data_IF_192371393908
#
_entry.id   IF_192371393908
#
_cell.length_a   1.000
_cell.length_b   1.000
_cell.length_c   1.000
_cell.angle_alpha   90.00
_cell.angle_beta   90.00
_cell.angle_gamma   90.00
#
_symmetry.space_group_name_H-M   'P 1'
#
loop_
_entity.id
_entity.type
_entity.pdbx_description
1 polymer ?
#
# COMPACT_ATOMS: atom_id res chain seq x y z
N UNK A 1 -18.77 -37.48 -24.86
CA UNK A 1 -18.73 -37.56 -23.74
C UNK A 1 -17.75 -36.42 -23.57
N UNK A 2 -18.25 -35.33 -23.89
CA UNK A 2 -17.42 -33.84 -24.03
C UNK A 2 -16.65 -33.76 -22.75
N UNK A 3 -15.76 -33.88 -22.30
CA UNK A 3 -14.78 -33.64 -20.91
C UNK A 3 -14.85 -31.67 -20.99
N UNK A 4 -15.59 -31.32 -20.05
CA UNK A 4 -15.29 -29.87 -20.24
C UNK A 4 -13.81 -29.34 -19.63
N UNK A 5 -13.23 -29.01 -20.48
CA UNK A 5 -11.65 -28.48 -19.96
C UNK A 5 -12.50 -27.47 -19.17
N UNK A 6 -11.97 -27.20 -17.72
CA UNK A 6 -12.39 -26.48 -16.50
C UNK A 6 -10.99 -25.26 -17.04
N UNK A 7 -11.50 -24.06 -17.50
CA UNK A 7 -10.52 -23.02 -17.18
C UNK A 7 -9.73 -22.95 -16.32
N UNK A 8 -8.36 -23.14 -16.14
CA UNK A 8 -7.75 -22.55 -15.20
C UNK A 8 -7.44 -20.92 -15.51
N UNK A 9 -8.25 -20.46 -14.47
CA UNK A 9 -7.74 -18.75 -14.76
C UNK A 9 -6.54 -18.70 -14.63
N UNK A 10 -5.90 -17.41 -14.78
CA UNK A 10 -4.19 -16.96 -14.96
C UNK A 10 -3.82 -17.35 -13.08
N UNK A 11 -2.62 -17.55 -12.93
CA UNK A 11 -2.28 -18.07 -11.70
C UNK A 11 -2.89 -17.18 -10.55
N UNK A 12 -3.11 -17.65 -9.72
CA UNK A 12 -3.88 -16.86 -8.40
C UNK A 12 -2.79 -15.65 -8.08
N UNK A 13 -3.39 -14.39 -8.32
CA UNK A 13 -2.13 -13.65 -7.90
C UNK A 13 -2.53 -12.95 -6.60
N UNK A 14 -1.67 -12.78 -5.70
CA UNK A 14 -1.89 -12.36 -4.05
C UNK A 14 -3.10 -11.52 -4.49
N UNK A 15 -3.82 -11.27 -3.43
CA UNK A 15 -4.94 -10.66 -3.46
C UNK A 15 -4.97 -9.40 -2.45
N UNK A 16 -4.92 -10.39 -1.66
CA UNK A 16 -4.46 -9.56 0.27
C UNK A 16 -3.33 -10.11 1.05
N UNK A 17 -2.71 -8.67 1.00
CA UNK A 17 -1.12 -8.71 1.79
C UNK A 17 -1.69 -8.38 3.43
N UNK A 18 -1.48 -9.25 4.41
CA UNK A 18 -1.55 -8.62 5.96
C UNK A 18 -0.09 -8.45 6.67
N UNK A 19 -0.59 -7.16 6.85
CA UNK A 19 1.12 -6.51 7.49
C UNK A 19 0.69 -6.28 8.93
N UNK A 20 1.06 -6.61 10.15
CA UNK A 20 1.07 -6.51 11.35
C UNK A 20 2.25 -6.89 11.98
N UNK A 21 2.25 -6.93 13.47
CA UNK A 21 2.88 -7.50 14.15
C UNK A 21 2.37 -8.10 15.32
N UNK A 22 3.22 -8.96 16.39
CA UNK A 22 2.83 -9.61 17.11
C UNK A 22 2.50 -11.05 17.79
N UNK A 23 3.21 -11.68 18.65
CA UNK A 23 2.58 -13.31 18.60
C UNK A 23 1.21 -13.62 18.67
N UNK A 24 0.67 -12.79 19.74
CA UNK A 24 -0.68 -13.03 20.15
C UNK A 24 -1.17 -12.92 19.05
N UNK A 25 -1.18 -12.02 18.40
CA UNK A 25 -1.80 -11.48 17.40
C UNK A 25 -2.27 -12.54 15.92
N UNK A 26 -0.81 -12.96 15.71
CA UNK A 26 -0.52 -14.01 14.51
C UNK A 26 -1.13 -15.40 15.34
N UNK A 27 -1.38 -15.78 16.23
CA UNK A 27 -1.68 -16.98 17.05
C UNK A 27 -3.05 -16.96 17.12
N UNK A 28 -3.60 -15.66 17.95
CA UNK A 28 -5.27 -15.20 17.68
C UNK A 28 -5.88 -14.92 16.60
N UNK A 29 -5.68 -13.67 16.39
CA UNK A 29 -7.19 -13.24 15.55
C UNK A 29 -6.45 -13.02 14.01
N UNK A 30 -5.25 -12.88 13.56
CA UNK A 30 -4.44 -12.83 12.28
C UNK A 30 -4.75 -14.33 11.51
N UNK A 31 -4.84 -15.29 12.44
CA UNK A 31 -4.70 -16.94 11.94
C UNK A 31 -6.44 -17.43 11.93
N UNK A 32 -7.06 -16.73 12.53
CA UNK A 32 -9.02 -16.71 12.40
C UNK A 32 -9.18 -15.66 10.59
N UNK A 33 -8.17 -14.87 11.11
CA UNK A 33 -8.82 -13.74 9.52
C UNK A 33 -8.48 -14.49 8.57
N UNK A 34 -7.21 -15.08 8.48
CA UNK A 34 -6.56 -15.81 7.55
C UNK A 34 -7.24 -17.07 7.00
N UNK A 35 -7.61 -18.00 8.14
CA UNK A 35 -8.46 -18.94 7.70
C UNK A 35 -9.67 -18.83 6.99
N UNK A 36 -10.73 -17.23 7.25
CA UNK A 36 -11.57 -17.32 6.93
C UNK A 36 -11.92 -16.88 5.66
N UNK A 37 -10.78 -15.66 5.07
CA UNK A 37 -10.49 -15.33 3.53
C UNK A 37 -10.22 -16.53 3.08
N UNK A 38 -8.87 -17.36 3.23
CA UNK A 38 -8.65 -18.20 2.22
C UNK A 38 -9.95 -19.38 2.44
N UNK A 39 -11.03 -19.94 3.12
CA UNK A 39 -12.15 -20.19 3.15
C UNK A 39 -13.05 -19.65 2.23
N UNK A 40 -12.76 -18.60 1.60
CA UNK A 40 -13.70 -17.65 0.64
C UNK A 40 -13.06 -17.65 -0.84
N UNK A 41 -11.97 -18.43 -0.57
CA UNK A 41 -11.20 -18.58 -1.80
C UNK A 41 -10.26 -17.17 -2.29
N UNK A 42 -10.17 -16.48 -1.05
CA UNK A 42 -9.01 -15.11 -1.72
C UNK A 42 -7.65 -15.45 -0.91
N UNK A 43 -6.86 -15.37 -2.23
CA UNK A 43 -5.41 -15.83 -1.87
C UNK A 43 -4.69 -14.72 -1.18
N UNK A 44 -4.38 -15.05 0.37
CA UNK A 44 -3.82 -14.17 1.19
C UNK A 44 -2.27 -13.89 1.43
N UNK A 45 -1.59 -13.30 1.35
CA UNK A 45 -0.21 -13.32 1.96
C UNK A 45 0.15 -12.77 3.51
N UNK A 46 1.02 -13.16 4.51
CA UNK A 46 1.02 -13.42 5.67
C UNK A 46 2.43 -12.79 5.60
N UNK A 47 2.57 -11.86 6.30
CA UNK A 47 4.02 -11.29 7.18
C UNK A 47 4.06 -12.43 7.84
N UNK A 48 5.30 -13.20 7.53
CA UNK A 48 5.82 -14.32 8.06
C UNK A 48 7.08 -14.07 8.87
N UNK A 49 7.15 -12.65 9.99
CA UNK A 49 8.64 -12.00 10.64
C UNK A 49 9.13 -13.51 11.46
N UNK A 50 9.25 -14.51 11.37
CA UNK A 50 9.33 -15.35 12.45
C UNK A 50 10.81 -16.08 11.66
N UNK A 51 11.32 -16.47 9.95
CA UNK A 51 12.46 -16.86 9.68
C UNK A 51 13.51 -15.75 9.29
N UNK A 52 13.93 -15.82 10.22
CA UNK A 52 15.67 -14.91 10.05
C UNK A 52 16.27 -15.65 8.82
N UNK A 53 16.50 -14.45 8.03
CA UNK A 53 17.50 -15.47 6.79
C UNK A 53 17.26 -15.37 5.35
N UNK A 54 16.18 -15.07 4.62
CA UNK A 54 15.61 -15.19 3.12
C UNK A 54 14.55 -14.12 3.15
N UNK A 55 14.61 -13.45 1.97
CA UNK A 55 13.97 -13.28 1.67
C UNK A 55 12.85 -11.78 1.33
N UNK A 56 13.89 -10.65 2.09
CA UNK A 56 13.43 -9.20 1.90
C UNK A 56 12.83 -8.70 0.57
N UNK A 57 13.28 -9.26 -0.16
CA UNK A 57 13.24 -8.41 -1.79
C UNK A 57 11.77 -9.85 -2.04
N UNK A 58 12.05 -11.02 -1.57
CA UNK A 58 10.34 -11.71 -1.71
C UNK A 58 9.31 -10.53 -0.98
N UNK A 59 9.38 -10.09 -0.15
CA UNK A 59 8.26 -9.30 0.82
C UNK A 59 7.49 -8.36 0.06
N UNK A 60 8.50 -7.21 -0.16
CA UNK A 60 8.03 -5.94 -1.25
C UNK A 60 7.85 -6.61 -2.78
N UNK A 61 7.91 -7.88 -3.64
CA UNK A 61 7.19 -8.41 -4.16
C UNK A 61 5.89 -8.49 -4.28
N UNK A 62 5.69 -9.04 -2.72
CA UNK A 62 4.26 -10.03 -2.32
C UNK A 62 3.66 -8.50 -2.09
N UNK A 63 3.92 -7.38 -1.57
CA UNK A 63 3.25 -6.04 -1.95
C UNK A 63 2.91 -5.85 -3.79
N UNK A 64 4.17 -5.71 -4.05
CA UNK A 64 3.42 -5.51 -5.27
C UNK A 64 2.54 -6.04 -6.02
N UNK A 65 2.27 -7.41 -5.68
CA UNK A 65 1.71 -8.04 -6.43
C UNK A 65 0.35 -8.30 -6.02
N UNK A 66 -0.14 -7.69 -5.07
CA UNK A 66 -0.95 -7.79 -4.22
C UNK A 66 -2.29 -6.73 -4.98
N UNK A 67 -3.22 -6.40 -4.72
CA UNK A 67 -4.47 -5.69 -4.78
C UNK A 67 -4.98 -4.98 -3.75
N UNK A 68 -5.13 -5.56 -2.40
CA UNK A 68 -5.44 -5.37 -1.10
C UNK A 68 -3.98 -5.72 -0.42
N UNK A 69 -3.88 -4.48 0.79
CA UNK A 69 -3.23 -4.42 2.08
C UNK A 69 -4.22 -4.13 3.29
N UNK A 70 -4.31 -5.20 3.82
CA UNK A 70 -4.63 -5.34 5.31
C UNK A 70 -3.70 -4.67 6.34
N UNK A 71 -3.23 -3.53 6.76
CA UNK A 71 -2.50 -2.98 7.76
C UNK A 71 -3.53 -2.95 9.52
N UNK A 72 -2.70 -3.99 9.85
CA UNK A 72 -3.34 -4.31 11.24
C UNK A 72 -2.27 -3.41 12.44
N UNK A 73 -2.82 -2.52 12.78
CA UNK A 73 -2.08 -1.57 13.91
C UNK A 73 -2.42 -2.29 15.43
N UNK A 74 -1.39 -2.45 15.45
CA UNK A 74 -1.75 -2.83 17.20
C UNK A 74 -0.13 -2.27 18.34
N UNK A 75 -0.66 -2.57 19.80
CA UNK A 75 0.04 -1.97 20.29
C UNK A 75 2.08 -1.64 20.22
N UNK A 76 1.80 -3.25 19.24
CA UNK A 76 3.12 -3.47 19.40
C UNK A 76 3.43 -3.70 18.09
N UNK A 77 3.16 -2.53 17.23
CA UNK A 77 3.38 -2.67 15.80
C UNK A 77 4.78 -1.98 15.36
N UNK A 78 5.15 -0.57 15.89
CA UNK A 78 6.05 0.36 15.73
C UNK A 78 7.60 -0.67 16.48
N UNK A 79 7.31 -1.75 17.50
CA UNK A 79 8.44 -2.31 17.52
C UNK A 79 9.48 -2.75 16.35
N UNK A 80 8.33 -3.35 15.14
CA UNK A 80 9.10 -4.25 13.88
C UNK A 80 9.61 -3.06 13.03
N UNK A 81 10.97 -2.44 13.05
CA UNK A 81 11.31 -2.08 11.74
C UNK A 81 11.06 -2.58 10.33
N UNK A 82 10.96 -4.35 10.09
CA UNK A 82 10.40 -4.59 8.78
C UNK A 82 8.92 -4.14 8.81
N UNK A 83 7.63 -4.05 9.81
CA UNK A 83 6.81 -3.84 9.49
C UNK A 83 6.51 -2.46 9.40
N UNK A 84 7.25 -1.23 9.52
CA UNK A 84 7.30 -0.31 9.29
C UNK A 84 7.69 0.16 7.83
N UNK A 85 9.08 -0.33 7.22
CA UNK A 85 9.63 -0.55 6.51
C UNK A 85 8.09 -0.80 5.19
N UNK A 86 7.50 -2.18 5.63
CA UNK A 86 6.45 -2.67 4.64
C UNK A 86 5.25 -1.69 4.08
N UNK A 87 4.99 -0.59 5.82
CA UNK A 87 4.14 -0.01 5.90
C UNK A 87 4.83 1.22 4.58
N UNK A 88 6.42 1.45 4.34
CA UNK A 88 6.34 2.57 3.36
C UNK A 88 6.44 2.07 2.12
N UNK A 89 6.83 0.91 1.74
CA UNK A 89 6.10 0.37 0.70
C UNK A 89 4.64 0.39 -0.13
N UNK A 90 4.06 0.03 1.45
CA UNK A 90 2.56 0.11 1.23
C UNK A 90 1.80 1.28 0.93
N UNK A 91 2.40 2.62 1.16
CA UNK A 91 1.68 3.87 1.30
C UNK A 91 2.24 4.33 -0.19
N UNK A 92 3.35 3.98 -0.92
CA UNK A 92 3.76 4.00 -2.05
C UNK A 92 2.97 3.41 -3.23
N UNK A 93 2.17 2.26 -2.88
CA UNK A 93 1.81 1.51 -3.74
C UNK A 93 0.52 1.93 -4.12
N UNK A 94 -0.16 2.24 -2.44
CA UNK A 94 -1.55 3.34 -2.13
C UNK A 94 -1.19 4.75 -3.00
N UNK A 95 -0.27 4.86 -3.13
CA UNK A 95 -0.40 6.62 -3.50
C UNK A 95 -0.26 6.73 -5.17
N UNK A 96 0.21 5.50 -6.08
CA UNK A 96 0.04 5.48 -7.36
C UNK A 96 -1.29 4.47 -7.47
N UNK A 97 -1.98 4.19 -6.69
CA UNK A 97 -3.18 3.80 -7.24
C UNK A 97 -3.22 2.73 -7.39
N UNK A 98 -2.40 1.60 -7.14
CA UNK A 98 -1.96 0.55 -7.46
C UNK A 98 -2.65 -0.61 -5.94
N UNK A 99 -2.77 -0.46 -5.00
CA UNK A 99 -2.90 -0.75 -3.80
C UNK A 99 -4.18 -0.22 -3.17
N UNK A 100 -5.07 -0.58 -2.55
CA UNK A 100 -5.69 -0.46 -1.52
C UNK A 100 -5.84 -0.89 -0.60
N UNK A 101 -5.82 0.21 0.62
CA UNK A 101 -5.30 -0.31 2.11
C UNK A 101 -6.50 0.12 2.76
N UNK A 102 -6.57 -0.71 4.00
CA UNK A 102 -7.71 -0.92 4.72
C UNK A 102 -6.91 -1.09 5.77
N UNK A 103 -6.61 0.28 6.90
CA UNK A 103 -6.47 0.21 8.22
C UNK A 103 -7.18 -0.65 9.11
N UNK A 104 -6.74 -1.42 10.18
CA UNK A 104 -7.63 -2.48 11.50
C UNK A 104 -6.70 -1.65 12.32
N UNK A 105 -7.05 -1.41 13.40
CA UNK A 105 -7.14 -1.12 14.77
C UNK A 105 -7.52 -1.71 15.88
N UNK A 106 -6.95 -2.30 16.12
CA UNK A 106 -6.60 -3.87 17.01
C UNK A 106 -6.37 -3.92 18.40
N UNK A 107 -7.26 -3.07 19.13
CA UNK A 107 -7.05 -2.37 20.65
C UNK A 107 -6.06 -1.00 20.87
N UNK A 108 -6.24 -0.17 19.89
CA UNK A 108 -5.52 0.80 19.55
C UNK A 108 -6.44 1.69 19.22
N UNK A 109 -6.63 3.16 19.45
CA UNK A 109 -6.81 4.31 18.81
C UNK A 109 -6.66 4.68 17.43
N UNK A 110 -7.34 4.87 16.61
CA UNK A 110 -6.36 5.80 15.13
C UNK A 110 -6.08 7.13 15.75
N UNK A 111 -6.21 8.13 16.52
CA UNK A 111 -5.51 9.04 17.11
C UNK A 111 -4.26 8.78 17.42
N UNK A 112 -4.04 7.53 18.16
CA UNK A 112 -3.31 7.08 18.85
C UNK A 112 -2.09 6.55 17.44
N UNK A 113 -2.20 5.68 16.95
CA UNK A 113 -1.45 5.73 15.45
C UNK A 113 -1.22 7.00 14.91
N UNK A 114 -1.92 7.78 14.58
CA UNK A 114 -1.71 9.51 13.55
C UNK A 114 -0.46 9.98 14.37
N UNK A 115 -1.04 9.96 15.80
CA UNK A 115 -0.40 11.17 16.58
C UNK A 115 0.76 10.58 17.35
N UNK A 116 1.16 8.85 17.45
CA UNK A 116 2.21 8.60 18.19
C UNK A 116 2.62 8.76 19.39
N UNK A 117 0.90 8.43 20.03
CA UNK A 117 0.88 8.38 21.39
C UNK A 117 0.56 6.96 22.43
N UNK A 118 1.05 6.96 23.32
CA UNK A 118 1.22 6.12 24.16
C UNK A 118 1.80 5.27 23.81
N UNK A 119 1.57 3.70 24.80
CA UNK A 119 2.72 2.45 23.87
C UNK A 119 3.04 2.47 23.12
N UNK A 120 2.09 2.47 21.96
CA UNK A 120 2.13 2.51 20.03
C UNK A 120 3.83 3.62 19.78
N UNK A 121 3.32 4.88 20.41
CA UNK A 121 4.35 6.13 19.98
C UNK A 121 5.37 6.11 21.25
N UNK A 122 5.59 5.54 22.28
CA UNK A 122 6.65 5.29 23.18
C UNK A 122 7.75 4.27 22.25
N UNK A 123 7.16 3.24 21.54
CA UNK A 123 8.03 2.04 21.16
C UNK A 123 8.52 2.94 19.50
N UNK A 124 7.61 3.78 19.14
CA UNK A 124 8.36 4.47 17.75
C UNK A 124 9.15 5.27 18.32
N UNK A 125 9.49 6.03 19.55
CA UNK A 125 10.64 6.96 19.62
C UNK A 125 11.98 5.83 20.35
N UNK A 126 11.49 4.74 20.37
CA UNK A 126 12.77 3.42 20.58
C UNK A 126 13.77 3.38 19.40
N UNK A 127 12.53 3.33 18.55
CA UNK A 127 13.17 2.81 17.09
C UNK A 127 13.79 4.30 16.35
N UNK A 128 13.37 5.61 16.43
CA UNK A 128 13.38 6.89 16.24
C UNK A 128 15.50 7.03 17.21
N UNK A 129 15.01 6.91 18.28
CA UNK A 129 16.56 7.01 18.87
C UNK A 129 17.21 5.84 18.00
N UNK A 130 17.25 4.57 18.17
CA UNK A 130 18.04 3.47 17.30
C UNK A 130 18.13 4.28 15.94
N UNK A 131 17.11 4.64 15.04
CA UNK A 131 18.42 5.01 13.65
C UNK A 131 17.88 6.92 13.84
N UNK A 132 18.68 7.39 14.87
CA UNK A 132 18.46 9.23 15.12
C UNK A 132 19.36 9.57 13.75
N UNK A 133 20.65 8.86 13.30
CA UNK A 133 21.58 9.08 12.03
C UNK A 133 20.99 9.01 10.41
N UNK A 134 19.55 8.16 10.82
CA UNK A 134 18.81 8.02 9.64
C UNK A 134 17.45 8.83 9.95
N UNK A 135 17.33 10.05 10.35
CA UNK A 135 16.60 10.94 10.65
C UNK A 135 15.21 11.13 9.04
N UNK A 136 16.28 10.82 7.64
CA UNK A 136 14.96 10.80 6.55
C UNK A 136 14.07 9.35 6.74
N UNK A 137 15.13 8.54 6.96
CA UNK A 137 13.74 7.10 7.34
C UNK A 137 12.79 7.28 8.30
N UNK A 138 13.00 7.76 9.30
CA UNK A 138 12.42 7.93 10.75
C UNK A 138 11.11 8.66 10.29
N UNK A 139 11.14 10.05 9.43
CA UNK A 139 10.22 10.60 9.38
C UNK A 139 9.22 10.35 8.29
N UNK A 140 9.53 9.03 7.03
CA UNK A 140 9.27 8.37 6.22
C UNK A 140 8.00 7.92 7.13
N UNK A 141 8.56 6.98 8.17
CA UNK A 141 7.93 6.36 9.23
C UNK A 141 6.57 7.06 9.61
N UNK A 142 7.22 8.06 10.22
CA UNK A 142 6.27 9.19 10.92
C UNK A 142 4.94 9.37 9.75
N UNK A 143 5.43 9.79 8.80
CA UNK A 143 4.39 10.41 7.37
C UNK A 143 3.58 8.85 7.44
N UNK A 144 4.23 7.87 6.86
CA UNK A 144 3.69 6.58 6.18
C UNK A 144 2.32 6.28 7.57
N UNK A 145 2.85 6.39 9.08
CA UNK A 145 1.71 6.36 10.11
C UNK A 145 0.43 7.15 10.27
N UNK A 146 0.62 7.92 9.85
CA UNK A 146 -0.17 9.53 9.86
C UNK A 146 -1.03 9.35 8.49
N UNK A 147 -0.35 9.13 7.35
CA UNK A 147 -1.32 8.58 6.03
C UNK A 147 -2.05 7.71 6.03
N UNK A 148 -1.54 6.53 6.58
CA UNK A 148 -2.19 5.44 6.67
C UNK A 148 -3.49 5.38 7.49
N UNK A 149 -3.14 5.67 8.72
CA UNK A 149 -4.05 5.74 9.98
C UNK A 149 -5.16 6.82 9.34
N UNK A 150 -5.09 7.63 8.56
CA UNK A 150 -6.23 8.68 7.88
C UNK A 150 -7.39 8.23 6.98
N UNK A 151 -7.24 6.74 6.76
CA UNK A 151 -7.57 5.97 5.36
C UNK A 151 -8.93 5.99 6.32
N UNK A 152 -10.40 5.68 6.21
CA UNK A 152 -11.14 4.88 6.50
C UNK A 152 -10.93 3.49 7.05
N UNK A 153 -11.15 2.77 7.82
CA UNK A 153 -10.71 1.71 8.70
C UNK A 153 -11.43 0.94 9.57
N UNK A 154 -11.12 -0.10 9.93
CA UNK A 154 -11.73 -0.36 10.55
C UNK A 154 -11.55 -1.08 12.31
N UNK A 155 -12.32 -0.69 13.59
CA UNK A 155 -11.88 -0.73 14.69
C UNK A 155 -12.52 -1.51 15.75
N UNK A 156 -11.36 -2.00 16.30
CA UNK A 156 -11.36 -3.33 17.53
C UNK A 156 -11.33 -2.96 18.70
N UNK A 157 -12.15 -3.24 19.69
CA UNK A 157 -11.96 -3.24 20.93
C UNK A 157 -12.14 -4.30 21.98
N UNK A 158 -11.13 -4.94 22.77
CA UNK A 158 -11.38 -6.15 23.46
C UNK A 158 -12.65 -6.53 24.12
N UNK A 159 -13.60 -5.53 24.16
CA UNK A 159 -15.64 -5.95 24.46
C UNK A 159 -15.97 -6.01 23.41
N UNK A 160 -15.49 -6.43 22.23
CA UNK A 160 -15.83 -6.65 21.09
C UNK A 160 -15.87 -8.01 20.60
N UNK A 161 -16.94 -8.83 19.95
CA UNK A 161 -17.01 -10.35 19.47
C UNK A 161 -15.67 -10.00 18.23
N UNK A 162 -14.72 -11.07 18.50
CA UNK A 162 -14.00 -11.22 17.56
C UNK A 162 -14.14 -12.08 16.00
N UNK A 163 -15.13 -12.55 16.33
CA UNK A 163 -15.72 -13.55 14.96
C UNK A 163 -16.74 -12.39 14.35
N UNK A 164 -17.50 -11.66 14.86
CA UNK A 164 -18.18 -10.75 14.27
C UNK A 164 -17.39 -9.76 13.87
N UNK A 165 -16.16 -9.46 14.28
CA UNK A 165 -14.71 -8.60 13.42
C UNK A 165 -14.78 -9.09 12.69
N UNK A 166 -14.06 -10.14 12.68
CA UNK A 166 -13.36 -10.99 11.33
C UNK A 166 -14.38 -11.17 10.26
N UNK A 167 -15.51 -11.42 10.23
CA UNK A 167 -16.50 -11.26 9.24
C UNK A 167 -17.18 -9.63 8.68
N UNK A 168 -16.75 -9.19 9.39
CA UNK A 168 -16.70 -7.66 8.94
C UNK A 168 -15.49 -7.29 8.01
N UNK A 169 -14.37 -7.17 8.50
CA UNK A 169 -13.11 -7.38 7.43
C UNK A 169 -13.39 -8.44 6.33
N UNK A 170 -13.71 -9.18 6.16
CA UNK A 170 -13.72 -10.14 5.12
C UNK A 170 -14.69 -9.62 4.46
N UNK A 171 -16.15 -9.21 4.84
CA UNK A 171 -17.17 -8.38 3.70
C UNK A 171 -16.89 -7.41 3.03
N UNK A 172 -15.45 -6.33 4.07
CA UNK A 172 -14.95 -4.71 3.26
C UNK A 172 -14.22 -6.06 2.42
N UNK A 173 -13.10 -6.47 2.43
CA UNK A 173 -12.27 -7.51 1.31
C UNK A 173 -12.96 -7.82 0.41
N UNK A 174 -14.17 -8.65 0.34
CA UNK A 174 -15.08 -9.04 -0.81
C UNK A 174 -15.37 -7.82 -1.36
N UNK A 175 -16.29 -6.81 -0.86
CA UNK A 175 -16.24 -5.62 -1.29
C UNK A 175 -15.58 -4.79 -2.46
N UNK A 176 -13.94 -4.91 -2.01
CA UNK A 176 -13.22 -4.25 -2.55
C UNK A 176 -12.41 -4.97 -3.70
N UNK A 177 -12.65 -6.30 -3.89
CA UNK A 177 -12.36 -6.80 -4.77
C UNK A 177 -13.62 -6.99 -6.01
N UNK A 178 -14.57 -7.09 -5.77
CA UNK A 178 -15.73 -7.30 -6.73
C UNK A 178 -15.55 -5.75 -7.21
N UNK A 179 -15.19 -4.23 -6.26
CA UNK A 179 -14.81 -3.13 -7.01
C UNK A 179 -13.86 -3.37 -8.41
N UNK A 180 -12.74 -4.32 -8.02
CA UNK A 180 -11.85 -4.23 -9.17
C UNK A 180 -12.37 -4.92 -10.15
N UNK A 181 -13.14 -5.55 -10.32
CA UNK A 181 -13.72 -7.04 -11.18
C UNK A 181 -14.05 -5.87 -12.32
N UNK A 182 -15.24 -4.80 -11.61
CA UNK A 182 -16.15 -4.34 -13.05
C UNK A 182 -16.07 -3.05 -12.63
N UNK A 183 -14.93 -2.36 -14.13
CA UNK A 183 -15.15 -1.42 -13.63
C UNK A 183 -16.27 -0.32 -14.18
N UNK A 184 -16.50 0.56 -13.76
CA UNK A 184 -17.85 1.29 -13.80
C UNK A 184 -18.17 2.06 -15.45
N UNK A 185 -19.03 1.56 -15.40
CA UNK A 185 -19.15 1.93 -17.61
C UNK A 185 -19.84 3.27 -16.89
N UNK A 186 -19.45 3.95 -17.33
CA UNK A 186 -20.33 5.17 -17.01
C UNK A 186 -20.81 5.41 -18.75
N UNK A 187 -22.34 5.65 -18.66
CA UNK A 187 -22.92 5.67 -19.86
C UNK A 187 -22.98 7.14 -19.61
N UNK A 188 -21.78 7.59 -21.15
CA UNK A 188 -21.60 8.88 -22.16
C UNK A 188 -22.82 9.28 -22.02
N UNK A 189 -23.49 10.05 -21.65
CA UNK A 189 -24.78 10.65 -21.87
C UNK A 189 -24.48 11.62 -23.91
N UNK A 190 -25.22 10.86 -24.50
CA UNK A 190 -25.39 11.73 -25.63
C UNK A 190 -23.99 12.23 -26.88
N UNK A 191 -23.81 11.20 -28.09
CA UNK A 191 -24.02 12.13 -29.29
C UNK A 191 -24.98 10.87 -30.37
N UNK A 192 -26.47 11.61 -30.28
CA UNK A 192 -27.17 10.76 -31.24
C UNK A 192 -26.55 10.43 -32.46
N UNK A 193 -27.28 9.48 -33.25
CA UNK A 193 -27.12 9.30 -34.65
C UNK A 193 -28.18 10.51 -35.38
N UNK A 194 -28.36 11.35 -35.91
CA UNK A 194 -29.24 11.61 -36.82
C UNK A 194 -28.60 11.70 -38.60
N UNK A 195 -29.51 10.37 -39.12
CA UNK A 195 -29.19 10.42 -40.49
C UNK A 195 -30.46 11.09 -40.87
N UNK A 196 -30.09 12.22 -41.83
CA UNK A 196 -31.16 12.61 -42.66
C UNK A 196 -30.56 14.18 -43.67
N UNK A 197 -30.33 13.70 -44.82
CA UNK A 197 -29.97 14.36 -46.11
C UNK A 197 -31.57 15.48 -46.21
N UNK A 198 -31.14 16.74 -46.95
CA UNK A 198 -31.63 16.73 -48.39
C UNK A 198 -32.95 18.39 -47.98
N UNK A 199 -31.75 19.30 -48.02
CA UNK A 199 -32.50 20.51 -49.14
C UNK A 199 -33.61 21.36 -48.99
N UNK A 200 -33.33 22.75 -48.88
CA UNK A 200 -34.07 24.14 -49.74
C UNK A 200 -34.08 25.36 -48.63
N UNK A 201 -33.61 26.20 -49.41
CA UNK A 201 -33.81 27.32 -49.78
C UNK A 201 -34.80 28.57 -48.40
N UNK A 202 -33.62 29.32 -47.95
CA UNK A 202 -33.67 31.18 -47.91
C UNK A 202 -35.25 31.44 -46.87
N UNK A 203 -34.62 32.40 -46.27
CA UNK A 203 -34.88 33.79 -46.11
C UNK A 203 -34.55 34.68 -44.69
N UNK A 204 -34.05 36.28 -45.78
CA UNK A 204 -33.27 37.06 -44.73
C UNK A 204 -34.56 38.15 -44.10
N UNK A 205 -34.01 38.31 -42.90
CA UNK A 205 -34.88 39.80 -42.18
C UNK A 205 -33.87 40.40 -41.08
N UNK A 206 -33.07 41.20 -41.25
CA UNK A 206 -32.22 41.97 -40.29
C UNK A 206 -32.70 42.65 -39.54
N UNK A 207 -31.59 42.64 -37.99
CA UNK A 207 -32.20 43.81 -36.92
C UNK A 207 -31.37 43.47 -35.71
N UNK A 208 -30.35 44.31 -35.80
CA UNK A 208 -29.28 45.71 -35.01
C UNK A 208 -28.27 45.08 -33.79
N UNK A 209 -27.40 45.00 -34.11
CA UNK A 209 -25.89 46.00 -33.56
C UNK A 209 -26.25 44.85 -31.84
N UNK A 210 -25.03 44.53 -31.83
CA UNK A 210 -23.83 44.71 -30.81
C UNK A 210 -22.88 44.07 -30.92
N UNK A 211 -21.94 44.59 -31.02
CA UNK A 211 -20.26 44.33 -31.34
C UNK A 211 -19.83 43.56 -29.58
N UNK A 212 -19.02 43.13 -29.18
CA UNK A 212 -18.02 43.12 -28.18
C UNK A 212 -16.89 42.11 -28.79
N UNK A 213 -16.02 42.01 -29.61
CA UNK A 213 -14.48 41.93 -29.24
C UNK A 213 -14.47 40.03 -29.20
N UNK A 214 -13.63 40.37 -30.42
CA UNK A 214 -12.59 39.19 -31.03
C UNK A 214 -11.35 38.66 -29.90
N UNK A 215 -11.66 37.53 -29.27
CA UNK A 215 -10.43 37.05 -28.53
C UNK A 215 -10.25 35.91 -29.27
N UNK A 216 -9.32 35.95 -30.07
CA UNK A 216 -8.48 34.98 -30.94
C UNK A 216 -8.29 33.83 -30.24
N UNK A 217 -8.20 33.22 -30.30
CA UNK A 217 -7.23 32.00 -29.90
C UNK A 217 -6.74 31.75 -28.77
N UNK A 218 -7.06 30.72 -28.09
CA UNK A 218 -6.61 29.66 -27.20
C UNK A 218 -6.88 28.56 -27.75
N UNK A 219 -6.37 27.82 -28.37
CA UNK A 219 -6.13 26.39 -28.75
C UNK A 219 -6.10 26.12 -27.12
N UNK A 220 -6.64 25.07 -26.37
CA UNK A 220 -6.46 24.36 -25.15
C UNK A 220 -5.91 23.14 -25.40
N UNK A 221 -4.43 23.30 -25.47
CA UNK A 221 -3.71 22.21 -25.92
C UNK A 221 -3.61 21.50 -24.88
N UNK A 222 -4.24 20.24 -24.82
CA UNK A 222 -4.35 18.83 -23.98
C UNK A 222 -2.55 18.60 -24.15
N UNK A 223 -2.26 19.04 -22.94
CA UNK A 223 -0.78 18.44 -22.77
C UNK A 223 -0.69 16.86 -22.65
N UNK A 224 0.26 16.47 -23.32
CA UNK A 224 0.57 14.53 -23.17
C UNK A 224 0.83 14.35 -22.22
N UNK A 225 0.23 13.56 -21.40
CA UNK A 225 -0.24 13.36 -19.73
C UNK A 225 0.81 11.95 -20.22
N UNK A 226 0.76 11.40 -21.25
CA UNK A 226 2.32 10.89 -21.68
C UNK A 226 3.46 11.24 -21.21
N UNK A 227 3.73 12.10 -21.51
CA UNK A 227 5.07 12.96 -20.78
C UNK A 227 5.02 12.73 -19.68
N UNK A 228 4.60 13.17 -18.90
CA UNK A 228 4.21 13.28 -17.68
C UNK A 228 4.38 11.86 -16.97
N UNK A 229 3.29 10.92 -17.54
CA UNK A 229 3.35 9.55 -16.84
C UNK A 229 4.84 8.90 -17.12
N UNK A 230 5.56 9.32 -18.39
CA UNK A 230 6.80 8.49 -18.65
C UNK A 230 8.19 8.81 -17.81
N UNK A 231 8.07 10.76 -17.21
CA UNK A 231 8.68 11.39 -16.39
C UNK A 231 8.51 10.42 -14.98
N UNK A 232 6.98 10.61 -15.00
CA UNK A 232 7.33 9.49 -13.04
C UNK A 232 7.65 8.05 -13.17
N UNK A 233 7.42 7.47 -14.38
CA UNK A 233 7.90 6.51 -14.37
C UNK A 233 9.09 5.87 -14.43
N UNK A 234 10.10 6.62 -14.67
CA UNK A 234 11.87 6.84 -14.68
C UNK A 234 12.24 7.28 -13.81
N UNK A 235 11.41 8.18 -12.93
CA UNK A 235 11.82 8.62 -11.36
C UNK A 235 11.49 7.35 -10.56
N UNK A 236 10.29 6.56 -10.73
CA UNK A 236 10.14 5.86 -9.77
C UNK A 236 10.94 4.52 -9.74
N UNK A 237 11.21 4.48 -11.13
CA UNK A 237 12.33 3.54 -11.54
C UNK A 237 13.46 3.79 -10.79
N UNK A 238 14.24 5.36 -10.76
CA UNK A 238 15.05 4.81 -10.39
C UNK A 238 15.00 5.50 -8.94
N UNK A 239 14.20 6.25 -8.08
CA UNK A 239 14.07 5.89 -7.05
C UNK A 239 14.10 4.31 -6.28
N UNK A 240 13.82 2.96 -7.03
CA UNK A 240 13.50 1.98 -6.64
C UNK A 240 14.76 1.01 -7.14
N UNK A 241 16.13 1.50 -7.85
CA UNK A 241 17.37 1.13 -8.09
C UNK A 241 17.86 2.10 -6.46
N UNK A 242 17.72 3.00 -6.36
CA UNK A 242 18.46 3.81 -5.37
C UNK A 242 17.92 3.55 -4.10
N UNK A 243 17.20 2.75 -4.01
CA UNK A 243 16.57 2.20 -2.47
C UNK A 243 17.01 0.59 -2.55
N UNK A 244 17.27 -0.05 -3.56
CA UNK A 244 17.78 -1.49 -3.84
C UNK A 244 19.10 -1.23 -3.65
N UNK A 245 20.00 -0.35 -4.00
CA UNK A 245 21.35 0.05 -3.72
C UNK A 245 21.71 -0.04 -2.27
N UNK A 246 20.81 1.29 -1.82
CA UNK A 246 20.86 1.31 0.04
C UNK A 246 20.99 0.40 1.12
N UNK A 247 19.59 -0.37 0.31
CA UNK A 247 19.51 -1.74 0.97
C UNK A 247 20.48 -2.62 0.85
N UNK A 248 21.32 -3.03 -0.37
CA UNK A 248 22.76 -3.62 -0.05
C UNK A 248 23.51 -3.44 1.07
N UNK A 249 23.89 -1.82 0.45
CA UNK A 249 24.54 -1.31 1.24
C UNK A 249 24.34 -1.37 2.82
N UNK A 250 23.65 -1.26 3.22
CA UNK A 250 23.13 -1.46 4.47
C UNK A 250 23.37 -3.18 5.20
N UNK A 251 22.84 -3.87 4.51
CA UNK A 251 23.49 -5.42 4.34
C UNK A 251 25.04 -5.53 4.53
N UNK A 252 25.60 -5.21 4.02
CA UNK A 252 27.28 -4.94 4.05
C UNK A 252 27.69 -4.25 5.40
N UNK A 253 27.15 -3.33 5.59
CA UNK A 253 27.36 -2.66 6.59
C UNK A 253 27.29 -3.32 7.93
N UNK A 254 25.83 -4.60 7.88
CA UNK A 254 25.72 -5.00 9.29
C UNK A 254 26.81 -6.19 9.29
N UNK A 255 27.09 -7.06 8.51
CA UNK A 255 28.58 -7.65 7.81
C UNK A 255 29.36 -7.37 8.51
N UNK A 256 29.38 -6.04 8.29
CA UNK A 256 31.17 -5.71 8.85
C UNK A 256 31.10 -5.24 10.22
N UNK A 257 29.97 -4.77 10.75
CA UNK A 257 29.67 -4.55 12.33
C UNK A 257 29.66 -5.91 12.85
N UNK A 258 29.39 -7.04 12.48
CA UNK A 258 29.22 -8.48 12.87
C UNK A 258 30.81 -8.82 13.11
N UNK A 259 31.17 -8.38 11.78
CA UNK A 259 32.99 -9.02 11.98
C UNK A 259 33.53 -8.48 13.09
N UNK A 260 32.96 -6.71 13.11
CA UNK A 260 33.90 -6.53 14.27
C UNK A 260 33.56 -6.55 15.37
N UNK A 261 32.59 -6.72 16.28
CA UNK A 261 32.06 -7.46 17.07
C UNK A 261 32.45 -8.92 17.50
N UNK A 262 32.60 -9.78 16.35
CA UNK A 262 33.14 -11.12 16.66
C UNK A 262 35.33 -10.75 17.04
N UNK A 263 35.77 -10.13 16.19
CA UNK A 263 37.04 -9.38 16.48
C UNK A 263 37.40 -8.67 17.95
N UNK A 264 36.68 -8.18 18.22
CA UNK A 264 36.18 -7.29 19.55
C UNK A 264 36.56 -8.49 20.57
N UNK A 265 35.51 -9.43 20.44
CA UNK A 265 35.64 -10.69 21.53
C UNK A 265 36.35 -11.56 21.75
N UNK A 266 37.00 -11.77 20.52
CA UNK A 266 38.32 -12.70 20.57
C UNK A 266 39.68 -11.50 21.05
N UNK A 267 40.04 -10.51 20.64
CA UNK A 267 40.63 -9.83 21.61
C UNK A 267 40.40 -9.73 23.00
N UNK A 268 39.58 -9.36 23.87
CA UNK A 268 39.10 -9.44 24.96
C UNK A 268 39.28 -10.77 25.46
N UNK A 269 39.10 -12.09 25.04
CA UNK A 269 39.51 -13.58 25.67
C UNK A 269 40.89 -13.48 25.58
N UNK A 270 41.86 -12.93 24.53
CA UNK A 270 43.33 -12.75 24.65
C UNK A 270 43.81 -12.25 25.46
N UNK A 271 42.89 -10.74 26.38
CA UNK A 271 43.56 -10.42 26.92
C UNK A 271 43.32 -10.77 28.58
N UNK A 272 42.27 -11.25 28.82
CA UNK A 272 41.71 -12.10 29.89
C UNK A 272 42.50 -13.54 30.44
N UNK A 273 43.62 -13.87 29.54
CA UNK A 273 44.76 -14.75 29.67
C UNK A 273 45.99 -14.54 29.90
N UNK A 274 46.66 -13.48 30.45
CA UNK A 274 47.68 -12.47 31.02
C UNK A 274 47.70 -12.62 32.10
#
# INVERSE_FOLDING_TARGET
MEVHSRHLGPPLQHQVFVNFRGEELRCGFVSHLVEALQRHGINVFIDSLERKGEDLINLFARIEESTIALVIFSERYTESIWCLDELLKIKQRADQGFLKVIPIFFNVEPVTVKQLRGAFGDQFRDREWEYRCDKPRTDRWKEALSSVSCKAGLAFDKRSDESKFVRIILKEVEKELQLQVNPVVIPFPGTRRDISSLGGKGMHIRGSTQEPVDLSRESFRVHDNSSISNQISVFSKAYMDIEHQNNYLRAQLLELSERLQSLNSIIEMSLNFR
#
